data_IF_352458866245
#
_entry.id   IF_352458866245
#
_cell.length_a   1.000
_cell.length_b   1.000
_cell.length_c   1.000
_cell.angle_alpha   90.00
_cell.angle_beta   90.00
_cell.angle_gamma   90.00
#
_symmetry.space_group_name_H-M   'P 1'
#
loop_
_entity.id
_entity.type
_entity.pdbx_description
1 polymer ?
#
# COMPACT_ATOMS: atom_id res chain seq x y z
N UNK A 1 -33.51 28.30 -2.25
CA UNK A 1 -33.55 29.27 -2.71
C UNK A 1 -32.75 30.46 -2.94
N UNK A 2 -31.42 30.29 -2.37
CA UNK A 2 -30.24 31.31 -3.49
C UNK A 2 -29.70 31.06 -4.42
N UNK A 3 -29.59 29.56 -5.36
CA UNK A 3 -29.45 29.51 -6.55
C UNK A 3 -30.63 30.31 -7.78
N UNK A 4 -31.79 30.72 -7.02
CA UNK A 4 -33.18 30.57 -7.94
C UNK A 4 -33.23 32.12 -7.41
N UNK A 5 -32.72 32.89 -6.52
CA UNK A 5 -32.07 34.42 -6.56
C UNK A 5 -31.32 35.22 -7.21
N UNK A 6 -29.96 34.29 -7.34
CA UNK A 6 -28.87 34.60 -8.30
C UNK A 6 -29.47 34.06 -9.79
N UNK A 7 -30.44 33.53 -10.60
CA UNK A 7 -30.34 33.12 -11.92
C UNK A 7 -31.41 34.44 -12.83
N UNK A 8 -32.31 34.82 -11.17
CA UNK A 8 -32.96 36.04 -11.87
C UNK A 8 -32.18 37.51 -11.36
N UNK A 9 -31.07 37.89 -11.17
CA UNK A 9 -30.49 38.55 -10.99
C UNK A 9 -29.67 39.09 -12.17
N UNK A 10 -29.67 40.44 -12.96
CA UNK A 10 -29.15 40.88 -14.25
C UNK A 10 -27.86 41.54 -13.83
N UNK A 11 -27.86 41.98 -12.86
CA UNK A 11 -26.62 42.27 -12.28
C UNK A 11 -25.53 42.16 -12.99
N UNK A 12 -23.81 42.39 -13.00
CA UNK A 12 -23.14 41.79 -13.65
C UNK A 12 -22.28 41.30 -12.30
N UNK A 13 -22.42 41.50 -11.13
CA UNK A 13 -22.32 40.53 -9.73
C UNK A 13 -23.27 39.23 -9.76
N UNK A 14 -24.25 39.44 -9.95
CA UNK A 14 -25.34 38.72 -9.92
C UNK A 14 -24.78 37.14 -11.08
N UNK A 15 -24.57 38.00 -12.04
CA UNK A 15 -24.16 36.84 -13.26
C UNK A 15 -22.75 36.12 -12.67
N UNK A 16 -21.80 37.35 -12.09
CA UNK A 16 -20.31 36.44 -11.66
C UNK A 16 -20.36 35.53 -10.74
N UNK A 17 -21.56 35.37 -9.71
CA UNK A 17 -22.00 35.16 -8.56
C UNK A 17 -22.51 33.18 -8.98
N UNK A 18 -23.28 33.58 -9.53
CA UNK A 18 -23.95 32.30 -10.21
C UNK A 18 -22.59 31.54 -10.86
N UNK A 19 -22.30 32.28 -11.87
CA UNK A 19 -21.43 31.34 -12.46
C UNK A 19 -20.23 30.67 -11.41
N UNK A 20 -19.25 31.57 -10.92
CA UNK A 20 -18.27 31.21 -9.46
C UNK A 20 -19.23 29.37 -9.39
N UNK A 21 -20.66 29.65 -8.55
CA UNK A 21 -21.14 29.03 -8.11
C UNK A 21 -21.37 27.84 -8.94
N UNK A 22 -21.81 27.78 -10.48
CA UNK A 22 -21.96 26.69 -11.22
C UNK A 22 -20.81 25.89 -11.91
N UNK A 23 -19.61 26.64 -11.58
CA UNK A 23 -18.47 26.01 -12.12
C UNK A 23 -17.11 25.99 -10.62
N UNK A 24 -17.68 26.18 -9.38
CA UNK A 24 -17.11 25.92 -8.43
C UNK A 24 -17.45 24.15 -7.70
N UNK A 25 -16.20 23.39 -8.07
CA UNK A 25 -16.63 22.28 -7.70
C UNK A 25 -16.71 22.23 -6.11
N UNK A 26 -18.01 21.42 -5.71
CA UNK A 26 -18.14 21.38 -4.11
C UNK A 26 -16.65 20.33 -3.84
N UNK A 27 -16.38 20.48 -2.68
CA UNK A 27 -15.09 19.74 -2.62
C UNK A 27 -15.45 18.31 -1.80
N UNK A 28 -17.22 18.45 -1.90
CA UNK A 28 -17.34 16.88 -1.20
C UNK A 28 -17.26 15.88 -1.30
N UNK A 29 -16.65 15.85 -2.60
CA UNK A 29 -15.83 14.17 -3.47
C UNK A 29 -14.68 14.42 -2.93
N UNK A 30 -13.34 15.26 -2.33
CA UNK A 30 -11.95 14.94 -2.67
C UNK A 30 -11.50 13.96 -1.67
N UNK A 31 -12.32 13.56 -0.67
CA UNK A 31 -12.03 12.04 0.30
C UNK A 31 -13.02 11.20 0.28
N UNK A 32 -12.62 10.36 -0.25
CA UNK A 32 -13.20 9.28 -1.06
C UNK A 32 -13.83 8.37 0.58
N UNK A 33 -15.01 8.14 0.88
CA UNK A 33 -15.49 7.58 2.38
C UNK A 33 -14.22 6.51 2.53
N UNK A 34 -13.43 6.62 3.28
CA UNK A 34 -12.91 5.40 3.76
C UNK A 34 -12.46 4.15 3.77
N UNK A 35 -11.18 4.06 2.82
CA UNK A 35 -10.25 2.70 2.51
C UNK A 35 -10.26 2.68 4.20
N UNK A 36 -11.11 1.74 4.95
CA UNK A 36 -10.66 0.63 5.90
C UNK A 36 -10.09 -0.85 6.13
N UNK A 37 -8.94 -0.68 6.01
CA UNK A 37 -8.72 -2.18 6.40
C UNK A 37 -8.54 -2.58 8.01
N UNK A 38 -9.08 -3.70 7.44
CA UNK A 38 -8.76 -4.90 9.21
C UNK A 38 -7.48 -5.69 8.62
N UNK A 39 -6.42 -5.35 9.91
CA UNK A 39 -5.26 -6.36 10.15
C UNK A 39 -5.36 -7.08 11.14
N UNK A 40 -4.72 -8.23 10.33
CA UNK A 40 -4.94 -9.38 11.12
C UNK A 40 -3.16 -9.42 12.32
N UNK A 41 -2.30 -8.42 12.16
CA UNK A 41 -1.28 -8.26 12.83
C UNK A 41 -0.26 -9.04 11.87
N UNK A 42 -0.06 -9.67 10.77
CA UNK A 42 1.11 -10.46 9.64
C UNK A 42 1.73 -9.24 9.33
N UNK A 43 2.95 -8.91 9.64
CA UNK A 43 4.11 -7.99 9.13
C UNK A 43 4.99 -9.57 8.18
N UNK A 44 5.34 -8.16 7.10
CA UNK A 44 6.39 -9.23 6.44
C UNK A 44 7.91 -8.31 6.63
N UNK A 45 8.99 -8.27 6.75
CA UNK A 45 10.19 -7.28 6.75
C UNK A 45 10.88 -8.50 5.54
N UNK A 46 11.37 -7.21 4.74
CA UNK A 46 12.05 -7.42 3.61
C UNK A 46 13.26 -7.05 3.67
N UNK A 47 14.66 -7.20 3.24
CA UNK A 47 15.82 -6.68 3.45
C UNK A 47 17.00 -7.91 3.21
N UNK A 48 18.48 -6.98 3.77
CA UNK A 48 19.17 -7.96 4.46
C UNK A 48 19.28 -8.56 5.31
N UNK A 49 19.85 -9.54 5.68
CA UNK A 49 19.68 -10.31 7.08
C UNK A 49 20.41 -9.71 8.48
N UNK A 50 21.40 -8.73 8.49
CA UNK A 50 21.94 -8.16 9.56
C UNK A 50 20.56 -6.88 9.61
N UNK A 51 20.39 -6.42 8.95
CA UNK A 51 19.14 -5.44 9.61
C UNK A 51 18.04 -6.20 9.52
N UNK A 52 17.38 -7.11 8.99
CA UNK A 52 15.87 -7.42 9.47
C UNK A 52 16.05 -8.27 10.69
N UNK A 53 17.15 -8.84 10.83
CA UNK A 53 17.08 -9.53 12.30
C UNK A 53 17.02 -8.86 13.42
N UNK A 54 17.32 -7.45 13.50
CA UNK A 54 17.13 -6.48 14.72
C UNK A 54 16.02 -5.69 14.90
N UNK A 55 15.49 -5.86 13.61
CA UNK A 55 14.18 -4.97 13.18
C UNK A 55 12.73 -5.89 13.73
N UNK A 56 13.12 -7.51 13.64
CA UNK A 56 12.11 -8.09 14.42
C UNK A 56 12.01 -7.68 15.51
N UNK A 57 12.94 -7.75 16.49
CA UNK A 57 12.85 -7.67 18.10
C UNK A 57 12.19 -6.44 18.49
N UNK A 58 11.97 -5.36 17.59
CA UNK A 58 11.02 -4.22 17.78
C UNK A 58 9.68 -4.24 17.68
N UNK A 59 9.19 -5.37 16.65
CA UNK A 59 7.86 -5.60 15.94
C UNK A 59 7.17 -6.74 17.19
N UNK A 60 7.45 -6.42 18.65
CA UNK A 60 6.56 -7.70 19.63
C UNK A 60 5.41 -8.09 19.46
N UNK A 61 4.58 -5.91 19.38
CA UNK A 61 3.18 -6.16 19.29
C UNK A 61 2.36 -7.18 18.13
N UNK A 62 3.22 -7.38 16.81
CA UNK A 62 2.37 -8.12 15.64
C UNK A 62 1.98 -9.36 16.14
N UNK A 63 1.12 -9.78 15.68
CA UNK A 63 0.55 -11.46 15.32
C UNK A 63 1.61 -12.60 15.11
N UNK A 64 2.35 -12.10 13.61
CA UNK A 64 3.47 -12.32 12.92
C UNK A 64 3.87 -11.83 12.28
N UNK A 65 5.45 -11.92 12.79
CA UNK A 65 6.61 -11.50 11.74
C UNK A 65 7.64 -12.25 10.62
N UNK A 66 6.93 -11.93 9.64
CA UNK A 66 7.74 -12.65 8.91
C UNK A 66 8.95 -12.43 8.13
N UNK A 67 10.17 -12.78 8.12
CA UNK A 67 11.52 -12.31 7.44
C UNK A 67 12.26 -12.69 6.16
N UNK A 68 12.13 -11.88 5.47
CA UNK A 68 12.30 -12.38 3.99
C UNK A 68 13.77 -12.02 3.71
N UNK A 69 14.94 -12.64 3.58
CA UNK A 69 16.36 -12.41 3.20
C UNK A 69 16.41 -12.26 1.52
N UNK A 70 17.31 -10.92 1.22
CA UNK A 70 17.28 -10.56 -0.01
C UNK A 70 19.31 -11.12 -0.32
N UNK A 71 20.20 -11.08 0.53
CA UNK A 71 21.65 -11.33 0.14
C UNK A 71 21.94 -12.42 0.20
N UNK A 72 20.95 -13.36 0.89
CA UNK A 72 21.20 -14.93 0.62
C UNK A 72 21.73 -15.48 1.83
N UNK A 73 21.99 -14.73 2.97
CA UNK A 73 23.46 -14.97 4.35
C UNK A 73 21.42 -15.97 4.94
N UNK A 74 21.99 -17.22 5.78
CA UNK A 74 21.68 -17.57 6.93
C UNK A 74 21.72 -17.39 7.72
N UNK A 75 20.85 -16.91 8.77
CA UNK A 75 20.83 -16.83 10.45
C UNK A 75 20.53 -18.09 10.83
N UNK A 76 20.82 -19.13 11.22
CA UNK A 76 20.86 -20.24 12.33
C UNK A 76 19.64 -19.67 13.59
N UNK A 77 20.05 -18.59 13.67
CA UNK A 77 19.17 -18.18 15.47
C UNK A 77 18.21 -17.59 14.69
N UNK A 78 17.94 -17.44 13.01
CA UNK A 78 16.62 -16.43 13.27
C UNK A 78 16.03 -17.38 11.79
N UNK A 79 14.55 -17.76 12.10
CA UNK A 79 13.98 -18.70 11.20
C UNK A 79 12.89 -17.53 9.33
N UNK A 80 14.32 -17.38 9.14
CA UNK A 80 14.07 -16.85 7.53
C UNK A 80 13.93 -17.25 6.49
N UNK A 81 13.07 -16.83 5.34
CA UNK A 81 13.30 -17.32 4.45
C UNK A 81 14.09 -16.14 3.02
N UNK A 82 14.55 -17.06 2.01
CA UNK A 82 15.70 -16.28 1.19
C UNK A 82 15.62 -16.53 -0.10
N UNK A 83 15.61 -15.37 -0.81
CA UNK A 83 15.62 -15.54 -2.17
C UNK A 83 15.84 -14.55 -2.79
N UNK A 84 16.02 -14.71 -4.21
CA UNK A 84 17.09 -13.48 -5.21
C UNK A 84 16.12 -13.18 -5.95
N UNK A 85 15.22 -13.44 -5.91
CA UNK A 85 13.64 -12.66 -6.65
C UNK A 85 12.61 -12.87 -5.53
N UNK A 86 12.06 -11.94 -5.53
CA UNK A 86 10.66 -11.42 -5.06
C UNK A 86 10.19 -10.19 -5.87
N UNK A 87 8.39 -10.81 -6.44
CA UNK A 87 7.52 -9.70 -6.63
C UNK A 87 6.52 -9.30 -5.38
N UNK A 88 6.31 -8.27 -5.15
CA UNK A 88 4.96 -7.23 -4.35
C UNK A 88 4.21 -6.66 -4.89
N UNK A 89 2.69 -7.28 -4.77
CA UNK A 89 1.37 -6.48 -4.92
C UNK A 89 0.32 -6.26 -4.02
N UNK A 90 -0.20 -5.22 -4.11
CA UNK A 90 -1.41 -5.20 -3.25
C UNK A 90 -1.40 -4.00 -2.60
N UNK A 91 -2.44 -3.98 -1.60
CA UNK A 91 -2.19 -2.48 -0.74
C UNK A 91 -2.18 -3.42 0.90
N UNK A 92 -2.39 -2.08 1.71
CA UNK A 92 -2.16 -2.33 3.20
C UNK A 92 -3.34 -3.19 3.36
N UNK A 93 -3.02 -4.49 4.30
CA UNK A 93 -4.45 -5.21 4.71
C UNK A 93 -4.48 -6.18 3.42
N UNK A 94 -3.66 -6.10 2.78
CA UNK A 94 -3.87 -7.45 1.20
C UNK A 94 -2.92 -7.66 0.67
N UNK A 95 -1.44 -7.39 1.14
CA UNK A 95 -0.21 -7.13 -0.02
C UNK A 95 0.05 -8.91 -0.17
N UNK A 96 0.12 -9.67 -1.35
CA UNK A 96 0.45 -10.42 -1.89
C UNK A 96 2.10 -10.36 -1.88
N UNK A 97 2.36 -11.49 -1.74
CA UNK A 97 4.55 -11.85 -1.75
C UNK A 97 4.60 -13.26 -2.42
N UNK A 98 5.02 -13.16 -3.96
CA UNK A 98 5.52 -14.32 -4.63
C UNK A 98 6.88 -14.16 -4.28
N UNK A 99 7.78 -15.70 -4.65
CA UNK A 99 9.54 -15.82 -4.24
C UNK A 99 9.14 -16.48 -5.46
N UNK A 100 11.03 -16.61 -6.36
CA UNK A 100 11.17 -17.86 -6.83
C UNK A 100 12.06 -18.50 -6.49
N UNK A 101 11.95 -19.73 -6.05
CA UNK A 101 12.71 -20.77 -5.58
C UNK A 101 12.29 -22.05 -7.10
N UNK A 102 13.93 -22.15 -6.89
CA UNK A 102 14.61 -23.34 -7.80
C UNK A 102 13.38 -23.48 -9.19
N UNK A 103 13.20 -22.42 -9.48
CA UNK A 103 12.68 -21.83 -10.62
C UNK A 103 10.72 -22.07 -10.97
N UNK A 104 10.17 -22.20 -9.51
CA UNK A 104 8.88 -22.16 -9.14
C UNK A 104 8.70 -21.41 -8.66
N UNK A 105 7.54 -20.16 -8.73
CA UNK A 105 6.83 -19.22 -8.13
C UNK A 105 6.02 -19.47 -7.23
N UNK A 106 6.29 -19.35 -6.07
CA UNK A 106 5.73 -19.46 -4.40
C UNK A 106 5.67 -18.12 -3.69
N UNK A 107 3.89 -18.61 -3.08
CA UNK A 107 3.27 -18.04 -2.64
C UNK A 107 3.67 -17.50 -0.97
N UNK A 108 4.52 -16.95 -0.61
CA UNK A 108 4.98 -16.68 0.30
C UNK A 108 3.93 -16.70 1.97
N UNK A 109 3.03 -15.67 1.80
CA UNK A 109 2.12 -15.88 2.61
C UNK A 109 1.74 -17.23 2.91
N UNK A 110 1.35 -17.90 2.24
CA UNK A 110 0.68 -18.97 2.20
C UNK A 110 1.65 -20.47 2.56
N UNK A 111 2.76 -20.35 2.21
CA UNK A 111 3.80 -20.77 3.20
C UNK A 111 3.80 -20.68 4.36
N UNK A 112 4.21 -19.08 5.07
CA UNK A 112 4.81 -18.75 5.96
C UNK A 112 4.19 -18.31 7.04
N UNK A 113 2.79 -18.33 7.00
CA UNK A 113 1.27 -18.18 7.80
C UNK A 113 0.31 -19.01 7.52
N UNK A 114 0.08 -19.74 6.61
CA UNK A 114 -0.86 -20.04 5.87
C UNK A 114 -2.22 -19.27 6.30
N UNK A 115 -2.16 -17.72 4.95
CA UNK A 115 -2.76 -16.92 4.80
C UNK A 115 -2.81 -16.72 3.50
N UNK A 116 -3.68 -15.56 2.80
CA UNK A 116 -3.72 -15.50 1.16
C UNK A 116 -2.82 -14.34 1.27
N UNK A 117 -2.50 -13.29 2.53
CA UNK A 117 -1.32 -12.51 2.16
C UNK A 117 -1.04 -11.57 3.41
N UNK A 118 -0.39 -10.67 3.46
CA UNK A 118 0.69 -10.08 4.45
C UNK A 118 -0.08 -8.92 4.25
N UNK A 119 -0.26 -7.85 5.96
CA UNK A 119 -1.36 -6.79 6.32
C UNK A 119 -0.20 -5.50 5.33
N UNK A 120 0.70 -6.17 6.53
CA UNK A 120 2.12 -4.99 6.32
C UNK A 120 3.54 -5.49 5.66
N UNK A 121 4.17 -4.52 4.64
CA UNK A 121 5.81 -4.78 4.36
C UNK A 121 6.50 -4.18 4.56
N UNK A 122 7.63 -4.35 5.45
CA UNK A 122 8.73 -3.62 5.66
C UNK A 122 9.66 -3.57 5.20
N UNK A 123 9.82 -2.54 3.90
CA UNK A 123 11.18 -2.85 3.06
C UNK A 123 12.25 -2.17 3.50
N UNK A 124 13.29 -2.65 3.72
CA UNK A 124 14.66 -2.39 4.55
C UNK A 124 16.06 -2.89 3.36
N UNK A 125 15.39 -2.69 1.92
CA UNK A 125 16.29 -2.64 1.05
C UNK A 125 17.00 -1.50 0.50
N UNK A 126 17.94 -1.70 -0.11
CA UNK A 126 18.70 -0.12 -1.02
C UNK A 126 18.08 0.28 -2.29
N UNK A 127 18.10 -1.29 -3.17
CA UNK A 127 16.58 -1.03 -4.36
C UNK A 127 15.68 -1.27 -3.79
N UNK A 128 14.68 -0.77 -3.61
CA UNK A 128 13.10 -0.96 -2.97
C UNK A 128 12.35 -1.71 -3.61
N UNK A 129 12.02 -3.32 -3.35
CA UNK A 129 11.48 -4.31 -4.19
C UNK A 129 10.13 -4.08 -4.19
N UNK A 130 9.55 -2.82 -3.10
CA UNK A 130 8.11 -2.45 -3.54
C UNK A 130 8.07 -0.85 -4.27
N UNK A 131 8.85 -1.25 -5.64
CA UNK A 131 8.18 0.19 -6.61
C UNK A 131 7.23 0.01 -7.24
N UNK A 132 6.20 1.00 -7.10
CA UNK A 132 4.80 1.46 -7.86
C UNK A 132 5.27 1.04 -9.31
N UNK A 133 5.05 0.19 -10.08
CA UNK A 133 4.60 0.95 -11.79
C UNK A 133 3.46 2.01 -11.75
N UNK A 134 3.67 3.05 -11.41
CA UNK A 134 2.90 4.67 -11.71
C UNK A 134 2.09 4.15 -13.01
N UNK A 135 0.95 3.44 -13.25
CA UNK A 135 0.86 3.78 -14.48
C UNK A 135 -1.03 4.28 -14.06
N UNK A 136 -0.72 5.49 -13.74
CA UNK A 136 -2.32 6.05 -13.56
C UNK A 136 -2.34 7.18 -15.03
N UNK A 137 -3.48 5.74 -15.62
CA UNK A 137 -3.61 6.90 -17.14
C UNK A 137 -4.71 7.63 -16.20
N UNK A 138 -4.49 8.94 -16.26
CA UNK A 138 -5.70 9.71 -16.47
C UNK A 138 -6.61 9.95 -17.69
N UNK A 139 -7.96 8.76 -17.18
CA UNK A 139 -8.75 8.59 -17.82
C UNK A 139 -9.39 10.12 -18.02
N UNK A 140 -9.02 11.58 -18.87
CA UNK A 140 -10.00 12.15 -19.41
C UNK A 140 -11.05 11.87 -20.45
N UNK A 141 -11.80 12.14 -19.65
CA UNK A 141 -13.30 12.59 -20.25
C UNK A 141 -13.78 13.57 -20.77
#
# INVERSE_FOLDING_TARGET
MLKQQLKQADTENGRARLYALENTVELTNLIPPTVSYESLGNALVVGPTSIIGSLASQLSDMTTVTLLSTDGEKDEALSLYFTSKVAISGFLGSFQVLIQNQGETINLSKVAINQEHFDVILDMTLMAVCVKKSQYQVITQ
#
